data_IF_491138387416
#
_entry.id   IF_491138387416
#
_cell.length_a   1.000
_cell.length_b   1.000
_cell.length_c   1.000
_cell.angle_alpha   90.00
_cell.angle_beta   90.00
_cell.angle_gamma   90.00
#
_symmetry.space_group_name_H-M   'P 1'
#
loop_
_entity.id
_entity.type
_entity.pdbx_description
1 polymer ?
#
# COMPACT_ATOMS: atom_id res chain seq x y z
N UNK A 1 39.66 -44.41 -53.17
CA UNK A 1 39.84 -44.37 -51.75
C UNK A 1 40.13 -42.87 -51.05
N UNK A 2 39.40 -41.90 -51.00
CA UNK A 2 39.09 -41.00 -50.54
C UNK A 2 39.39 -39.22 -51.62
N UNK A 3 38.96 -38.48 -51.70
CA UNK A 3 37.65 -37.62 -49.89
C UNK A 3 36.78 -36.60 -51.07
N UNK A 4 35.39 -36.87 -50.88
CA UNK A 4 34.77 -35.38 -51.06
C UNK A 4 34.73 -34.66 -49.66
N UNK A 5 35.42 -32.99 -50.10
CA UNK A 5 35.48 -31.83 -49.12
C UNK A 5 34.06 -31.65 -49.17
N UNK A 6 33.24 -32.12 -48.07
CA UNK A 6 32.20 -31.05 -48.08
C UNK A 6 32.18 -30.15 -47.56
N UNK A 7 31.86 -28.93 -47.94
CA UNK A 7 32.18 -27.25 -46.98
C UNK A 7 30.50 -27.49 -46.35
N UNK A 8 30.39 -27.97 -45.10
CA UNK A 8 29.70 -27.63 -44.28
C UNK A 8 29.52 -25.58 -44.23
N UNK A 9 28.44 -25.18 -44.68
CA UNK A 9 28.23 -24.05 -44.39
C UNK A 9 27.23 -23.63 -42.94
N UNK A 10 27.98 -23.05 -42.04
CA UNK A 10 27.42 -22.89 -40.87
C UNK A 10 26.31 -22.00 -40.92
N UNK A 11 25.34 -22.56 -40.93
CA UNK A 11 23.90 -21.95 -41.03
C UNK A 11 23.87 -21.04 -39.69
N UNK A 12 24.13 -19.62 -40.20
CA UNK A 12 23.98 -19.26 -38.67
C UNK A 12 22.46 -18.62 -38.41
N UNK A 13 21.90 -19.70 -37.46
CA UNK A 13 20.84 -19.60 -36.69
C UNK A 13 20.84 -18.11 -36.39
N UNK A 14 19.85 -16.91 -37.27
CA UNK A 14 19.38 -15.87 -36.95
C UNK A 14 18.23 -15.98 -36.23
N UNK A 15 18.83 -15.19 -34.77
CA UNK A 15 18.28 -15.22 -33.86
C UNK A 15 16.47 -14.54 -34.24
N UNK A 16 15.78 -14.90 -34.45
CA UNK A 16 14.39 -14.22 -34.42
C UNK A 16 13.87 -13.71 -32.58
N UNK A 17 15.12 -13.26 -32.12
CA UNK A 17 14.58 -12.91 -30.88
C UNK A 17 14.33 -11.49 -30.74
N UNK A 18 12.70 -10.93 -30.46
CA UNK A 18 12.19 -9.61 -30.05
C UNK A 18 13.50 -9.11 -29.52
N UNK A 19 13.70 -7.69 -29.75
CA UNK A 19 14.56 -7.05 -28.47
C UNK A 19 14.17 -6.28 -27.62
N UNK A 20 14.31 -6.76 -26.12
CA UNK A 20 14.06 -6.48 -25.10
C UNK A 20 13.24 -5.65 -24.57
N UNK A 21 13.48 -4.30 -25.33
CA UNK A 21 12.88 -2.72 -24.96
C UNK A 21 11.24 -3.14 -25.87
N UNK A 22 11.61 -4.13 -26.80
CA UNK A 22 9.96 -4.06 -27.47
C UNK A 22 9.39 -4.82 -26.88
N UNK A 23 9.59 -6.10 -26.02
CA UNK A 23 8.97 -6.62 -25.35
C UNK A 23 8.61 -6.07 -24.10
N UNK A 24 9.69 -5.29 -22.83
CA UNK A 24 9.70 -4.32 -22.03
C UNK A 24 8.08 -3.31 -22.56
N UNK A 25 8.10 -2.75 -23.34
CA UNK A 25 7.11 -1.93 -23.75
C UNK A 25 5.58 -2.66 -24.63
N UNK A 26 5.43 -3.92 -24.50
CA UNK A 26 4.52 -4.55 -25.04
C UNK A 26 3.90 -5.08 -23.80
N UNK A 27 4.47 -5.73 -22.65
CA UNK A 27 4.34 -6.32 -21.46
C UNK A 27 3.93 -5.08 -20.51
N UNK A 28 4.20 -3.83 -20.61
CA UNK A 28 3.93 -2.47 -20.23
C UNK A 28 2.34 -2.18 -20.43
N UNK A 29 2.04 -2.26 -21.48
CA UNK A 29 0.75 -2.43 -21.72
C UNK A 29 -0.66 -3.11 -21.54
N UNK A 30 0.16 -4.62 -20.77
CA UNK A 30 -0.94 -5.40 -20.62
C UNK A 30 -1.24 -5.37 -19.77
N UNK A 31 -3.13 -5.61 -19.03
CA UNK A 31 -3.36 -5.74 -17.74
C UNK A 31 -2.38 -6.56 -17.10
N UNK A 32 -2.35 -6.05 -15.50
CA UNK A 32 -2.22 -6.99 -13.79
C UNK A 32 -2.26 -8.20 -14.39
N UNK A 33 -3.61 -8.66 -14.47
CA UNK A 33 -3.86 -10.38 -14.31
C UNK A 33 -3.37 -10.87 -15.43
N UNK A 34 -2.60 -10.20 -16.68
CA UNK A 34 -2.27 -10.71 -17.80
C UNK A 34 -0.63 -11.22 -17.61
N UNK A 35 -0.06 -9.69 -17.00
CA UNK A 35 1.28 -10.26 -16.33
C UNK A 35 1.24 -10.92 -15.12
N UNK A 36 0.27 -11.15 -14.05
CA UNK A 36 0.55 -12.49 -13.33
C UNK A 36 1.01 -13.75 -14.03
N UNK A 37 -0.24 -13.84 -15.10
CA UNK A 37 -0.37 -15.18 -15.53
C UNK A 37 0.81 -15.40 -16.69
N UNK A 38 1.29 -14.47 -17.10
CA UNK A 38 2.52 -14.59 -18.03
C UNK A 38 3.75 -14.82 -17.23
N UNK A 39 3.99 -14.08 -15.93
CA UNK A 39 4.90 -14.30 -14.38
C UNK A 39 5.39 -16.33 -14.49
N UNK A 40 4.29 -16.82 -14.96
CA UNK A 40 3.80 -18.13 -14.25
C UNK A 40 4.87 -18.82 -15.70
N UNK A 41 4.90 -18.51 -16.85
CA UNK A 41 5.03 -18.79 -18.52
C UNK A 41 6.46 -19.48 -18.13
N UNK A 42 7.14 -17.78 -17.54
CA UNK A 42 9.19 -17.92 -17.81
C UNK A 42 9.32 -17.41 -16.50
N UNK A 43 10.41 -18.04 -16.35
CA UNK A 43 11.52 -17.20 -15.01
C UNK A 43 11.76 -16.11 -15.46
N UNK A 44 12.96 -16.14 -16.48
CA UNK A 44 13.15 -14.02 -16.69
C UNK A 44 11.99 -13.31 -16.76
N UNK A 45 10.81 -13.43 -17.21
CA UNK A 45 9.23 -13.51 -17.08
C UNK A 45 9.28 -12.90 -15.36
N UNK A 46 8.63 -13.98 -14.51
CA UNK A 46 9.00 -13.14 -13.21
C UNK A 46 10.24 -12.55 -12.72
N UNK A 47 11.13 -12.65 -13.17
CA UNK A 47 12.13 -11.57 -12.58
C UNK A 47 12.42 -10.44 -13.57
N UNK A 48 11.62 -10.20 -14.65
CA UNK A 48 11.31 -8.76 -14.76
C UNK A 48 10.24 -8.30 -14.26
N UNK A 49 9.35 -9.05 -14.11
CA UNK A 49 8.61 -8.06 -13.34
C UNK A 49 8.53 -7.63 -11.83
N UNK A 50 9.34 -8.10 -11.09
CA UNK A 50 10.59 -7.62 -9.71
C UNK A 50 11.46 -6.52 -10.32
N UNK A 51 11.73 -6.54 -11.83
CA UNK A 51 12.49 -5.18 -12.04
C UNK A 51 12.15 -3.74 -11.40
N UNK A 52 12.76 -2.85 -11.19
CA UNK A 52 11.95 -1.61 -10.20
C UNK A 52 12.10 -0.66 -11.34
N UNK A 53 12.72 -0.78 -12.59
CA UNK A 53 12.14 0.19 -13.64
C UNK A 53 11.16 -0.48 -14.59
N UNK A 54 10.91 -1.55 -14.75
CA UNK A 54 9.94 -2.34 -15.54
C UNK A 54 8.47 -1.91 -14.69
N UNK A 55 8.26 -2.01 -13.79
CA UNK A 55 7.77 -1.34 -12.18
C UNK A 55 6.95 -0.23 -12.67
N UNK A 56 7.71 0.61 -12.55
CA UNK A 56 7.65 2.09 -12.90
C UNK A 56 7.11 2.70 -13.79
N UNK A 57 7.86 2.36 -15.17
CA UNK A 57 7.25 1.82 -16.71
C UNK A 57 5.68 2.22 -16.82
N UNK A 58 5.25 0.57 -16.15
CA UNK A 58 4.02 -0.09 -16.03
C UNK A 58 3.24 0.68 -15.44
N UNK A 59 3.54 1.22 -14.56
CA UNK A 59 2.69 2.12 -13.30
C UNK A 59 2.32 3.20 -14.24
N UNK A 60 3.25 4.19 -14.49
CA UNK A 60 3.10 5.48 -15.72
C UNK A 60 2.32 5.14 -16.65
N UNK A 61 2.44 3.86 -17.28
CA UNK A 61 1.35 3.25 -18.19
C UNK A 61 0.12 3.05 -18.29
N UNK A 62 -0.12 2.23 -16.77
CA UNK A 62 -1.44 2.46 -16.38
C UNK A 62 -2.36 3.58 -16.56
N UNK A 63 -1.51 4.47 -15.31
CA UNK A 63 -1.63 5.89 -14.75
C UNK A 63 -2.34 6.81 -15.87
N UNK A 64 -1.39 6.56 -16.79
CA UNK A 64 -1.50 7.49 -18.63
C UNK A 64 -2.83 6.81 -19.52
N UNK A 65 -3.02 5.87 -19.27
CA UNK A 65 -3.58 5.29 -20.49
C UNK A 65 -5.26 5.27 -20.09
N UNK A 66 -6.19 6.10 -20.59
CA UNK A 66 -7.32 6.46 -20.48
C UNK A 66 -8.35 4.79 -21.02
N UNK A 67 -7.47 3.49 -20.12
CA UNK A 67 -8.85 2.26 -20.09
C UNK A 67 -10.02 2.68 -19.72
N UNK A 68 -11.24 2.49 -19.87
CA UNK A 68 -12.07 3.01 -19.74
C UNK A 68 -12.40 2.50 -18.23
N UNK A 69 -12.71 3.64 -17.83
CA UNK A 69 -12.71 3.60 -16.15
C UNK A 69 -13.65 2.38 -15.31
N UNK A 70 -14.47 1.90 -16.11
CA UNK A 70 -15.10 0.42 -15.96
C UNK A 70 -14.88 -1.14 -16.02
N UNK A 71 -13.72 -1.50 -17.03
CA UNK A 71 -13.20 -2.30 -17.81
C UNK A 71 -12.08 -3.11 -17.02
N UNK A 72 -11.29 -2.27 -16.01
CA UNK A 72 -10.32 -2.97 -15.11
C UNK A 72 -10.19 -2.24 -13.57
N UNK A 73 -10.83 -1.43 -13.40
CA UNK A 73 -10.73 -0.61 -12.19
C UNK A 73 -12.18 -1.71 -11.29
N UNK A 74 -11.17 -1.78 -10.12
CA UNK A 74 -12.23 -2.44 -8.68
C UNK A 74 -12.14 -1.48 -7.86
N UNK A 75 -13.60 -1.20 -7.52
CA UNK A 75 -13.95 -0.74 -6.50
C UNK A 75 -14.07 -1.43 -5.18
N UNK A 76 -13.24 -0.70 -4.14
CA UNK A 76 -13.44 -0.71 -2.92
C UNK A 76 -14.55 -0.57 -1.92
N UNK A 77 -14.83 -1.68 -1.30
CA UNK A 77 -16.30 -1.37 -0.17
C UNK A 77 -16.10 -2.13 1.05
N UNK A 78 -15.62 -0.82 2.09
CA UNK A 78 -15.39 -1.15 3.28
C UNK A 78 -17.34 -1.37 3.37
N UNK A 79 -17.71 -2.90 4.30
CA UNK A 79 -18.92 -2.78 4.94
C UNK A 79 -18.51 -2.77 6.39
N UNK A 80 -19.38 -2.34 7.08
CA UNK A 80 -19.72 -2.44 8.68
C UNK A 80 -20.64 -3.28 8.88
N UNK A 81 -20.50 -4.23 9.63
CA UNK A 81 -22.26 -5.17 9.83
C UNK A 81 -21.83 -5.20 11.74
N UNK A 82 -23.16 -5.12 12.51
CA UNK A 82 -23.20 -5.23 13.33
C UNK A 82 -23.90 -6.66 13.75
N UNK A 83 -22.88 -7.74 14.44
CA UNK A 83 -22.98 -9.38 14.87
C UNK A 83 -23.40 -9.45 16.10
N UNK A 84 -24.46 -9.94 16.78
CA UNK A 84 -24.54 -10.17 18.57
C UNK A 84 -23.66 -8.86 19.07
N UNK A 85 -24.14 -7.61 19.10
CA UNK A 85 -24.04 -6.37 19.62
C UNK A 85 -21.54 -6.02 19.03
N UNK A 86 -21.47 -6.60 18.32
CA UNK A 86 -20.33 -6.53 18.04
C UNK A 86 -19.80 -5.94 16.63
N UNK A 87 -18.96 -5.13 16.03
CA UNK A 87 -18.73 -4.50 14.77
C UNK A 87 -17.90 -5.63 14.43
N UNK A 88 -18.46 -5.34 12.68
CA UNK A 88 -17.04 -6.48 12.05
C UNK A 88 -16.50 -5.47 10.89
N UNK A 89 -16.02 -5.60 10.79
CA UNK A 89 -15.21 -4.59 9.55
C UNK A 89 -15.04 -5.62 7.80
N UNK A 90 -15.50 -5.55 6.76
CA UNK A 90 -15.48 -6.42 5.66
C UNK A 90 -15.03 -5.75 4.64
N UNK A 91 -13.95 -5.86 3.77
CA UNK A 91 -13.26 -5.45 2.63
C UNK A 91 -13.92 -6.04 1.57
N UNK A 92 -14.31 -5.22 0.80
CA UNK A 92 -14.88 -6.41 -0.59
C UNK A 92 -13.83 -5.52 -2.32
N UNK A 93 -13.30 -6.34 -3.10
CA UNK A 93 -12.65 -5.55 -4.08
C UNK A 93 -14.36 -6.37 -5.21
N UNK A 94 -15.19 -5.00 -5.48
CA UNK A 94 -15.84 -5.30 -6.53
C UNK A 94 -15.36 -4.84 -7.98
N UNK A 95 -15.44 -5.70 -8.86
CA UNK A 95 -15.92 -6.15 -10.08
C UNK A 95 -16.32 -6.22 -11.80
N UNK A 96 -15.96 -5.89 -12.68
CA UNK A 96 -16.83 -6.01 -14.07
C UNK A 96 -17.53 -4.67 -14.01
N UNK A 97 -18.18 -4.70 -15.29
CA UNK A 97 -18.51 -3.38 -16.24
C UNK A 97 -19.84 -2.52 -15.61
N UNK A 98 -20.61 -3.36 -14.39
CA UNK A 98 -22.08 -2.96 -13.16
C UNK A 98 -21.22 -3.58 -11.82
N UNK A 99 -19.72 -4.13 -11.77
CA UNK A 99 -19.50 -4.14 -10.15
C UNK A 99 -20.54 -5.23 -9.35
N UNK A 100 -20.59 -6.43 -10.49
CA UNK A 100 -21.48 -7.27 -10.18
C UNK A 100 -20.40 -8.27 -9.37
N UNK A 101 -19.57 -8.53 -9.94
CA UNK A 101 -18.39 -9.61 -9.01
C UNK A 101 -18.17 -8.47 -7.83
N UNK A 102 -17.96 -9.66 -6.51
CA UNK A 102 -17.51 -9.24 -5.08
C UNK A 102 -16.65 -10.13 -4.82
N UNK A 103 -15.46 -10.09 -4.65
CA UNK A 103 -14.27 -10.91 -3.91
C UNK A 103 -14.15 -10.39 -2.48
N UNK A 104 -14.59 -11.15 -1.09
CA UNK A 104 -14.04 -10.80 0.06
C UNK A 104 -12.38 -10.69 0.01
N UNK A 105 -11.35 -9.91 0.48
CA UNK A 105 -10.54 -9.10 1.00
C UNK A 105 -10.20 -9.57 2.28
N UNK A 106 -9.17 -10.87 2.05
CA UNK A 106 -8.82 -11.26 3.94
C UNK A 106 -8.03 -9.94 4.64
N UNK A 107 -8.41 -9.66 5.42
CA UNK A 107 -7.44 -8.38 5.96
C UNK A 107 -6.31 -9.35 6.93
N UNK A 108 -5.01 -8.92 6.67
CA UNK A 108 -4.02 -9.66 7.52
C UNK A 108 -4.06 -9.28 8.69
N UNK A 109 -4.61 -8.65 9.21
CA UNK A 109 -4.45 -8.52 11.12
C UNK A 109 -3.60 -8.63 11.46
N UNK A 110 -2.44 -7.81 11.26
CA UNK A 110 -1.21 -8.18 11.99
C UNK A 110 -0.76 -7.29 13.48
N UNK A 111 -2.13 -6.97 13.85
CA UNK A 111 -2.41 -7.04 15.59
C UNK A 111 -3.11 -7.84 16.35
N UNK A 112 -3.04 -9.41 15.59
CA UNK A 112 -4.06 -10.03 16.20
C UNK A 112 -5.44 -9.87 16.98
N UNK A 113 -6.09 -8.81 16.04
CA UNK A 113 -7.41 -8.40 17.39
C UNK A 113 -7.90 -9.69 16.93
N UNK A 114 -9.22 -10.18 17.62
CA UNK A 114 -10.21 -10.97 17.22
C UNK A 114 -10.57 -10.77 16.50
N UNK A 115 -11.34 -9.32 16.72
CA UNK A 115 -12.17 -8.25 15.56
C UNK A 115 -11.77 -7.00 15.44
N UNK A 116 -10.84 -7.27 14.50
CA UNK A 116 -10.22 -5.85 14.06
C UNK A 116 -11.05 -4.42 13.42
N UNK A 117 -11.32 -3.36 13.90
CA UNK A 117 -11.76 -2.73 13.62
C UNK A 117 -10.75 -1.78 12.59
N UNK A 118 -11.08 -1.45 11.46
CA UNK A 118 -10.60 -0.79 10.87
C UNK A 118 -10.72 0.38 9.37
N UNK A 119 -10.56 1.18 9.15
CA UNK A 119 -10.86 2.32 7.94
C UNK A 119 -9.54 2.66 6.86
N UNK A 120 -9.86 2.43 6.01
CA UNK A 120 -9.16 2.91 5.21
C UNK A 120 -8.51 4.50 4.72
N UNK A 121 -7.64 4.91 4.50
CA UNK A 121 -7.09 6.32 4.61
C UNK A 121 -7.11 6.90 3.12
N UNK A 122 -7.87 7.72 3.47
CA UNK A 122 -8.23 8.32 1.43
C UNK A 122 -9.47 7.29 0.76
N UNK A 123 -9.40 7.57 -0.47
CA UNK A 123 -10.44 6.71 -1.25
C UNK A 123 -10.09 6.32 -2.36
N UNK A 124 -8.65 5.27 -2.04
CA UNK A 124 -8.22 4.18 -2.62
C UNK A 124 -6.69 3.89 -2.18
N UNK A 125 -6.23 3.25 -3.43
CA UNK A 125 -5.01 2.77 -3.40
C UNK A 125 -3.74 3.45 -4.08
N UNK A 126 -2.72 3.86 -3.50
CA UNK A 126 -1.58 4.16 -4.47
C UNK A 126 -0.51 2.87 -4.94
N UNK A 127 -0.49 3.13 -6.22
CA UNK A 127 0.14 1.65 -6.76
C UNK A 127 -0.62 0.38 -6.29
N UNK A 128 -1.41 -0.22 -6.39
CA UNK A 128 -2.11 -1.15 -5.20
C UNK A 128 -1.65 -0.93 -4.03
N UNK A 129 -1.37 -0.42 -3.42
CA UNK A 129 -0.89 -0.03 -2.10
C UNK A 129 -2.12 0.41 -1.32
N UNK A 130 -3.15 -0.60 0.05
CA UNK A 130 -3.86 0.42 1.11
C UNK A 130 -3.46 0.80 1.76
N UNK A 131 -3.58 1.52 2.74
CA UNK A 131 -3.42 2.40 4.08
C UNK A 131 -4.46 2.59 4.54
N UNK A 132 -4.46 1.01 5.85
CA UNK A 132 -5.36 0.86 7.06
C UNK A 132 -4.97 1.30 8.47
N UNK A 133 -6.02 1.91 8.66
CA UNK A 133 -5.80 2.48 10.38
C UNK A 133 -6.93 1.55 11.13
N UNK A 134 -6.16 1.13 12.53
CA UNK A 134 -6.89 0.55 13.11
C UNK A 134 -7.93 1.48 14.16
N UNK A 135 -8.96 1.30 14.27
CA UNK A 135 -9.38 2.31 15.34
C UNK A 135 -10.01 1.68 16.48
N UNK A 136 -9.00 0.43 16.83
CA UNK A 136 -9.10 0.11 18.35
C UNK A 136 -7.78 0.54 18.87
N UNK A 137 -8.41 1.17 20.08
CA UNK A 137 -7.62 1.66 21.13
C UNK A 137 -6.46 1.13 21.96
N UNK A 138 -5.71 1.89 22.46
CA UNK A 138 -5.27 3.36 22.54
C UNK A 138 -4.43 3.70 21.22
N UNK A 139 -4.15 3.12 20.44
CA UNK A 139 -3.26 3.22 19.27
C UNK A 139 -3.89 2.93 18.15
N UNK A 140 -3.99 3.79 17.44
CA UNK A 140 -4.36 4.14 15.76
C UNK A 140 -3.16 3.64 14.98
N UNK A 141 -3.09 2.25 14.86
CA UNK A 141 -1.80 2.07 14.28
C UNK A 141 -2.10 1.94 12.60
N UNK A 142 -1.08 1.72 11.93
CA UNK A 142 -1.40 2.26 10.48
C UNK A 142 -0.57 0.79 9.88
N UNK A 143 -1.19 0.60 8.96
CA UNK A 143 -0.84 -0.51 8.33
C UNK A 143 -0.65 -0.38 7.07
N UNK A 144 -0.22 -0.66 5.96
CA UNK A 144 0.37 -0.46 4.67
C UNK A 144 0.34 -1.93 4.20
N UNK A 145 -0.50 -2.23 3.46
CA UNK A 145 -0.99 -3.52 2.67
C UNK A 145 -1.34 -3.69 1.39
N UNK A 146 -0.83 -4.59 0.60
CA UNK A 146 -1.10 -4.95 -1.08
C UNK A 146 -1.41 -6.26 -0.68
N UNK A 147 -3.22 -6.47 -0.97
CA UNK A 147 -4.02 -7.02 -1.41
C UNK A 147 -3.84 -8.35 -2.30
N UNK A 148 -2.95 -7.88 -3.59
CA UNK A 148 -2.58 -8.69 -4.92
C UNK A 148 -1.02 -9.29 -4.20
N UNK A 149 0.04 -8.89 -3.37
CA UNK A 149 0.83 -9.81 -3.14
C UNK A 149 0.56 -10.46 -1.58
N UNK A 150 -0.51 -10.04 -1.00
CA UNK A 150 -0.37 -10.34 0.23
C UNK A 150 0.85 -9.77 1.27
N UNK A 151 1.32 -8.59 0.80
CA UNK A 151 2.68 -8.09 1.66
C UNK A 151 1.99 -6.99 2.29
N UNK A 152 2.62 -6.84 3.92
CA UNK A 152 1.91 -5.58 4.66
C UNK A 152 3.29 -4.82 5.79
N UNK A 153 3.01 -4.09 5.85
CA UNK A 153 3.71 -3.43 6.93
C UNK A 153 3.25 -2.84 7.74
N UNK A 154 3.59 -2.94 9.38
CA UNK A 154 2.83 -2.04 10.07
C UNK A 154 4.02 -0.63 10.69
N UNK A 155 3.35 0.33 10.57
CA UNK A 155 4.10 1.37 10.65
C UNK A 155 4.19 1.27 12.40
N UNK A 156 5.75 2.31 12.44
CA UNK A 156 5.86 2.32 13.64
C UNK A 156 5.19 3.76 14.44
N UNK A 157 4.70 3.31 15.52
CA UNK A 157 4.56 4.06 16.54
C UNK A 157 5.54 4.80 16.84
N UNK A 158 4.98 6.42 16.70
CA UNK A 158 5.76 7.59 17.07
C UNK A 158 6.19 7.90 18.10
N UNK A 159 7.35 7.90 19.30
CA UNK A 159 7.11 8.32 20.65
C UNK A 159 6.82 9.18 20.63
N UNK A 160 6.59 10.60 20.34
CA UNK A 160 5.22 11.43 20.49
C UNK A 160 3.69 11.12 20.79
N UNK A 161 3.51 9.48 20.85
CA UNK A 161 2.46 9.11 21.12
C UNK A 161 2.39 8.64 22.46
N UNK A 162 3.83 8.82 23.41
CA UNK A 162 3.69 8.56 24.69
C UNK A 162 3.94 9.40 25.30
N UNK A 163 3.15 10.50 25.62
CA UNK A 163 3.62 11.44 26.39
C UNK A 163 3.00 11.42 28.21
N UNK A 164 3.55 11.02 29.22
CA UNK A 164 2.71 11.20 30.40
C UNK A 164 1.75 12.29 30.68
N UNK A 165 0.83 12.11 30.60
CA UNK A 165 -0.69 12.91 31.48
C UNK A 165 -1.19 13.74 30.91
N UNK A 166 -0.66 12.93 29.33
CA UNK A 166 -1.85 14.04 28.14
C UNK A 166 -2.17 12.61 27.27
N UNK A 167 -3.14 12.34 26.55
CA UNK A 167 -3.77 11.56 25.76
C UNK A 167 -3.78 12.22 24.36
N UNK A 168 -3.27 11.55 23.38
CA UNK A 168 -3.16 11.95 22.27
C UNK A 168 -3.99 11.21 21.37
N UNK A 169 -4.56 12.24 20.84
CA UNK A 169 -5.53 11.77 19.93
C UNK A 169 -5.09 11.81 18.32
N UNK A 170 -5.31 10.69 17.25
CA UNK A 170 -5.13 11.17 16.18
C UNK A 170 -6.32 11.48 15.26
N UNK A 171 -6.27 12.76 14.61
CA UNK A 171 -7.89 13.05 14.46
C UNK A 171 -7.74 12.80 12.58
N UNK A 172 -6.72 12.73 11.81
CA UNK A 172 -6.59 12.63 10.47
C UNK A 172 -4.97 12.02 10.03
N UNK A 173 -5.96 11.54 8.95
CA UNK A 173 -4.59 10.39 7.96
C UNK A 173 -4.26 10.47 6.86
N UNK A 174 -3.43 11.18 6.17
CA UNK A 174 -3.15 11.17 4.36
C UNK A 174 -2.09 10.17 4.07
N UNK A 175 -2.09 9.61 2.91
CA UNK A 175 -1.27 8.63 2.96
C UNK A 175 -0.91 9.17 1.28
N UNK A 176 0.42 8.81 0.62
CA UNK A 176 1.10 9.23 -0.75
C UNK A 176 2.10 8.79 -0.60
N UNK A 177 2.56 8.88 -2.20
CA UNK A 177 3.99 8.30 -2.86
C UNK A 177 4.31 9.54 -3.49
N UNK A 178 5.39 9.96 -3.54
CA UNK A 178 6.32 10.82 -3.95
C UNK A 178 7.51 10.09 -5.35
N UNK A 179 7.14 10.16 -5.85
CA UNK A 179 8.01 9.61 -7.37
C UNK A 179 9.56 9.85 -7.76
N UNK A 180 9.91 10.93 -7.04
CA UNK A 180 11.61 11.79 -7.11
C UNK A 180 12.15 10.73 -6.16
N UNK A 181 11.37 9.85 -5.40
CA UNK A 181 12.01 9.19 -4.33
C UNK A 181 11.74 7.52 -4.13
N UNK A 182 10.58 7.15 -5.23
CA UNK A 182 9.97 6.28 -4.74
C UNK A 182 9.59 6.01 -3.34
N UNK A 183 8.94 6.81 -3.04
CA UNK A 183 8.80 6.47 -1.09
C UNK A 183 7.37 6.91 -1.18
N UNK A 184 6.72 5.83 -0.10
CA UNK A 184 5.71 6.40 0.60
C UNK A 184 5.20 6.55 1.46
N UNK A 185 4.71 7.95 1.59
CA UNK A 185 4.73 9.04 3.16
C UNK A 185 3.42 8.88 3.69
N UNK A 186 3.04 8.27 4.89
CA UNK A 186 1.98 8.97 5.79
C UNK A 186 1.99 10.08 6.62
N UNK A 187 0.95 10.79 6.60
CA UNK A 187 1.03 12.53 7.39
C UNK A 187 -0.49 11.98 7.79
N UNK A 188 0.05 12.50 9.12
CA UNK A 188 -1.13 12.55 10.34
C UNK A 188 -1.06 13.81 11.33
N UNK A 189 -2.52 13.71 11.95
CA UNK A 189 -3.03 14.90 12.94
C UNK A 189 -2.75 14.55 13.83
N UNK A 190 -2.13 14.23 15.25
CA UNK A 190 -1.89 14.74 16.41
C UNK A 190 -2.22 15.77 17.12
N UNK A 191 -3.68 15.32 18.43
CA UNK A 191 -4.11 16.31 19.05
C UNK A 191 -3.66 16.07 20.47
N UNK A 192 -3.25 16.83 21.40
CA UNK A 192 -2.80 16.68 22.72
C UNK A 192 -3.88 17.04 24.00
N UNK A 193 -4.71 16.02 24.22
CA UNK A 193 -5.31 16.54 25.41
C UNK A 193 -4.88 15.90 26.93
N UNK A 194 -5.23 16.84 27.68
CA UNK A 194 -5.05 16.77 29.27
C UNK A 194 -5.64 15.39 29.39
N UNK A 195 -5.29 14.87 30.48
CA UNK A 195 -5.76 13.18 30.70
C UNK A 195 -6.81 13.81 31.82
N UNK A 196 -8.24 13.56 31.74
CA UNK A 196 -9.28 14.21 32.91
C UNK A 196 -8.83 13.18 34.23
N UNK A 197 -8.48 12.82 34.65
CA UNK A 197 -8.40 11.76 35.59
C UNK A 197 -6.70 12.23 36.87
N UNK A 198 -6.85 13.66 36.79
CA UNK A 198 -5.47 13.85 37.75
C UNK A 198 -6.06 13.46 39.11
N UNK A 199 -5.66 12.56 39.57
CA UNK A 199 -5.87 12.92 41.08
C UNK A 199 -5.22 14.07 41.86
N UNK A 200 -5.80 14.91 42.66
CA UNK A 200 -5.73 16.27 42.76
C UNK A 200 -4.12 16.59 43.72
N UNK A 201 -2.90 15.52 43.05
CA UNK A 201 -2.11 15.69 43.90
C UNK A 201 -1.20 16.71 43.34
N UNK A 202 -0.99 17.04 42.61
CA UNK A 202 -0.17 17.81 41.45
C UNK A 202 -0.33 19.44 41.45
N UNK A 203 0.35 20.29 42.37
CA UNK A 203 0.33 21.48 42.45
C UNK A 203 1.28 22.06 41.69
N UNK A 204 2.18 21.59 40.81
CA UNK A 204 3.32 22.50 40.29
C UNK A 204 2.84 21.70 38.77
N UNK A 205 2.10 22.01 38.08
CA UNK A 205 1.96 21.95 36.48
C UNK A 205 0.97 23.12 36.03
N UNK A 206 1.27 24.54 35.51
CA UNK A 206 0.28 25.54 35.13
C UNK A 206 -0.26 24.98 34.74
N UNK A 207 -1.37 24.17 34.81
CA UNK A 207 -2.58 24.04 33.43
C UNK A 207 -2.91 24.67 32.25
N UNK A 208 -2.39 25.93 32.16
CA UNK A 208 -2.29 27.37 32.08
C UNK A 208 -1.65 27.11 30.18
N UNK A 209 -0.54 26.24 30.38
CA UNK A 209 0.44 25.48 29.60
C UNK A 209 0.19 24.75 28.69
N UNK A 210 -0.77 23.90 29.01
CA UNK A 210 -1.40 22.98 27.89
C UNK A 210 -2.10 23.45 26.43
N UNK A 211 -1.25 24.04 25.99
CA UNK A 211 -1.75 24.69 24.62
C UNK A 211 -3.06 22.96 23.56
N UNK A 212 -3.66 23.19 23.39
CA UNK A 212 -4.04 22.23 22.41
C UNK A 212 -3.08 22.03 20.70
N UNK A 213 -1.98 22.14 21.16
CA UNK A 213 -1.19 22.14 20.20
C UNK A 213 -1.32 20.88 19.25
N UNK A 214 -1.72 21.43 18.41
CA UNK A 214 -1.68 20.77 16.92
C UNK A 214 -0.44 20.45 16.12
N UNK A 215 -0.23 19.19 16.19
CA UNK A 215 1.40 18.38 15.63
C UNK A 215 1.18 18.06 14.40
N UNK A 216 1.59 18.11 13.53
CA UNK A 216 1.72 17.18 12.20
C UNK A 216 2.91 16.33 12.22
N UNK A 217 2.56 15.36 11.75
CA UNK A 217 3.92 14.04 11.71
C UNK A 217 4.01 13.85 10.33
N UNK A 218 4.92 13.35 9.72
CA UNK A 218 5.30 12.66 8.28
C UNK A 218 5.79 11.66 8.47
N UNK A 219 5.56 10.09 8.69
CA UNK A 219 6.70 8.83 8.27
C UNK A 219 7.16 9.13 6.56
N UNK A 220 8.14 8.78 6.68
CA UNK A 220 8.54 8.61 5.54
C UNK A 220 9.05 6.59 5.72
N UNK A 221 8.45 5.98 4.34
CA UNK A 221 8.89 4.58 4.49
C UNK A 221 10.08 3.76 4.38
N UNK A 222 10.87 4.72 3.38
CA UNK A 222 12.62 4.20 3.16
C UNK A 222 13.33 4.25 5.15
N UNK A 223 13.31 5.68 5.36
CA UNK A 223 13.68 5.78 7.05
C UNK A 223 13.00 5.07 8.13
N UNK A 224 11.61 4.85 7.95
CA UNK A 224 10.97 3.77 8.67
C UNK A 224 11.04 4.91 9.80
N UNK A 225 10.56 6.26 9.83
CA UNK A 225 10.80 7.29 11.23
C UNK A 225 9.83 7.85 10.75
N UNK A 226 9.07 8.63 11.88
CA UNK A 226 8.45 9.97 11.89
C UNK A 226 9.02 11.33 12.19
N UNK A 227 8.71 12.30 11.40
CA UNK A 227 9.23 13.27 11.62
C UNK A 227 8.00 15.00 11.83
N UNK A 228 8.09 15.71 12.63
CA UNK A 228 7.39 16.64 12.56
C UNK A 228 7.03 17.53 11.73
N UNK A 229 6.08 17.70 10.84
CA UNK A 229 6.16 18.48 9.66
C UNK A 229 5.31 20.19 10.55
N UNK A 230 6.86 21.04 10.60
CA UNK A 230 6.49 22.49 11.27
C UNK A 230 5.23 22.59 12.30
#
# INVERSE_FOLDING_TARGET
MEMEKSVAAKIKKVRNDIPDDLVFFILSKLYVKSLNRFGCVHKSWSSLFKNPYFMSMFRKYLLCQNHSYYKDTSLLQLETVTIDYELKFVLYSLFGERCQNKTKLDWPNPFEEADPEFDMVGSGSINGILCLVSKSQPNNRVVLWNPTTDEFKVVLISLRESVRYVDVEITRHGFGYVSIGDEYKVIRQLMYNPKSNIDNDIDDLSLEDVSYELLWEIYSLRSNSWRKLL
#
